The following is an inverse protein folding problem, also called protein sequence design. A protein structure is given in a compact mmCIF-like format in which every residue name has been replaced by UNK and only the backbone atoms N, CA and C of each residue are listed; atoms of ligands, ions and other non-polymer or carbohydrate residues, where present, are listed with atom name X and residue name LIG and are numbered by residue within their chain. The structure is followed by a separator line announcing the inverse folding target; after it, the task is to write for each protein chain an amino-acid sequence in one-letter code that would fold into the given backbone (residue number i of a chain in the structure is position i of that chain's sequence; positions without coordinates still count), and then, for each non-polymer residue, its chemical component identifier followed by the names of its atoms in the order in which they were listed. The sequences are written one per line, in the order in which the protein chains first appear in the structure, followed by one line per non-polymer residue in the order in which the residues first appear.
data_IF_773569666679
#
_entry.id   IF_773569666679
#
_cell.length_a   1.000
_cell.length_b   1.000
_cell.length_c   1.000
_cell.angle_alpha   90.00
_cell.angle_beta   90.00
_cell.angle_gamma   90.00
#
_symmetry.space_group_name_H-M   'P 1'
#
loop_
_entity.id
_entity.type
_entity.pdbx_description
1 polymer ?
#
# COMPACT_ATOMS: atom_id res chain seq x y z
N UNK A 1 -20.96 1.25 -25.81
CA UNK A 1 -20.25 -0.35 -25.77
C UNK A 1 -20.91 -0.47 -24.52
N UNK A 2 -20.69 -2.11 -24.53
CA UNK A 2 -21.14 -2.81 -23.16
C UNK A 2 -19.79 -3.15 -22.00
N UNK A 3 -20.61 -3.71 -21.19
CA UNK A 3 -19.39 -3.68 -20.21
C UNK A 3 -17.91 -4.52 -20.60
N UNK A 4 -17.22 -4.15 -20.70
CA UNK A 4 -16.15 -5.26 -21.11
C UNK A 4 -15.37 -5.95 -19.47
N UNK A 5 -15.36 -7.37 -19.47
CA UNK A 5 -14.90 -7.65 -19.10
C UNK A 5 -13.57 -8.43 -18.79
N UNK A 6 -12.22 -8.19 -17.84
CA UNK A 6 -11.35 -8.56 -18.15
C UNK A 6 -10.81 -9.28 -17.44
N UNK A 7 -9.95 -11.15 -18.00
CA UNK A 7 -10.42 -12.29 -17.50
C UNK A 7 -8.65 -11.99 -17.26
N UNK A 8 -8.06 -12.83 -16.08
CA UNK A 8 -6.81 -13.11 -15.39
C UNK A 8 -5.81 -13.88 -16.69
N UNK A 9 -6.17 -13.97 -17.27
CA UNK A 9 -5.59 -15.35 -18.53
C UNK A 9 -5.49 -14.21 -19.15
N UNK A 10 -5.49 -13.45 -19.59
CA UNK A 10 -5.36 -11.98 -20.35
C UNK A 10 -6.82 -12.07 -21.90
N UNK A 11 -7.51 -12.72 -21.82
CA UNK A 11 -8.69 -12.76 -22.25
C UNK A 11 -9.86 -12.01 -22.30
N UNK A 12 -10.42 -10.89 -23.00
CA UNK A 12 -11.64 -10.06 -22.87
C UNK A 12 -12.44 -11.06 -23.06
N UNK A 13 -13.82 -11.02 -22.19
CA UNK A 13 -15.25 -11.28 -22.32
C UNK A 13 -16.23 -10.23 -22.63
N UNK A 14 -16.97 -10.04 -22.77
CA UNK A 14 -18.19 -9.26 -23.27
C UNK A 14 -19.67 -9.42 -22.67
N UNK A 15 -20.14 -10.83 -21.93
CA UNK A 15 -21.00 -10.99 -21.20
C UNK A 15 -20.10 -11.91 -19.54
N UNK A 16 -21.22 -12.13 -19.08
CA UNK A 16 -20.89 -12.64 -17.72
C UNK A 16 -20.48 -14.60 -17.24
N UNK A 17 -21.10 -14.72 -18.99
CA UNK A 17 -20.69 -16.37 -18.85
C UNK A 17 -19.03 -16.36 -19.90
N UNK A 18 -18.35 -15.82 -20.31
CA UNK A 18 -17.35 -15.16 -20.70
C UNK A 18 -15.93 -15.09 -19.10
N UNK A 19 -16.28 -15.35 -18.13
CA UNK A 19 -15.57 -15.14 -17.04
C UNK A 19 -15.07 -16.84 -16.45
N UNK A 20 -13.64 -16.73 -16.76
CA UNK A 20 -13.10 -18.07 -16.78
C UNK A 20 -11.97 -18.03 -15.53
N UNK A 21 -11.67 -17.35 -15.15
CA UNK A 21 -11.14 -17.19 -13.62
C UNK A 21 -11.76 -17.09 -12.16
N UNK A 22 -10.75 -17.48 -11.16
CA UNK A 22 -11.01 -17.00 -9.54
C UNK A 22 -11.90 -15.61 -9.81
N UNK A 23 -11.16 -14.75 -10.40
CA UNK A 23 -10.84 -13.03 -10.33
C UNK A 23 -11.33 -12.79 -11.70
N UNK A 24 -11.76 -11.90 -11.96
CA UNK A 24 -11.76 -10.83 -12.73
C UNK A 24 -12.55 -9.31 -12.76
N UNK A 25 -12.23 -8.34 -13.56
CA UNK A 25 -12.24 -7.31 -13.36
C UNK A 25 -13.37 -6.58 -14.36
N UNK A 26 -14.09 -5.70 -13.82
CA UNK A 26 -15.39 -5.28 -14.67
C UNK A 26 -15.00 -3.71 -14.85
N UNK A 27 -14.99 -3.14 -16.47
CA UNK A 27 -14.93 -2.25 -16.70
C UNK A 27 -16.46 -1.80 -17.43
N UNK A 28 -17.28 -0.71 -16.57
CA UNK A 28 -18.21 -0.05 -16.74
C UNK A 28 -18.37 0.96 -17.96
N UNK A 29 -19.41 1.27 -18.82
CA UNK A 29 -19.65 1.97 -19.91
C UNK A 29 -18.59 3.44 -19.41
N UNK A 30 -18.91 4.14 -18.08
CA UNK A 30 -18.55 5.28 -17.45
C UNK A 30 -17.10 5.07 -17.13
N UNK A 31 -16.33 4.41 -18.13
CA UNK A 31 -14.96 4.59 -17.57
C UNK A 31 -14.86 3.68 -16.02
N UNK A 32 -15.71 3.33 -14.98
CA UNK A 32 -15.62 2.93 -13.57
C UNK A 32 -14.91 1.80 -14.02
N UNK A 33 -14.63 1.32 -12.78
CA UNK A 33 -13.51 -0.38 -12.61
C UNK A 33 -14.69 -0.64 -11.48
N UNK A 34 -14.96 -1.93 -11.42
CA UNK A 34 -15.19 -3.11 -10.70
C UNK A 34 -14.90 -4.49 -10.78
N UNK A 35 -14.58 -5.20 -9.74
CA UNK A 35 -13.69 -6.15 -9.26
C UNK A 35 -14.53 -7.33 -8.19
N UNK A 36 -13.89 -8.79 -8.52
CA UNK A 36 -14.21 -9.31 -7.00
C UNK A 36 -12.91 -9.73 -6.18
N UNK A 37 -11.83 -8.66 -6.85
CA UNK A 37 -10.66 -9.05 -5.77
C UNK A 37 -10.79 -7.78 -4.90
N UNK A 38 -10.71 -8.31 -3.49
CA UNK A 38 -11.09 -7.91 -2.06
C UNK A 38 -10.41 -6.86 -1.65
N UNK A 39 -10.06 -5.52 -2.42
CA UNK A 39 -9.37 -4.48 -1.45
C UNK A 39 -9.05 -4.02 -0.77
N UNK A 40 -10.48 -4.32 0.28
CA UNK A 40 -10.40 -3.86 2.29
C UNK A 40 -10.28 -2.02 2.10
N UNK A 41 -10.75 -2.07 0.72
CA UNK A 41 -10.10 0.06 0.60
C UNK A 41 -10.78 0.86 1.90
N UNK A 42 -12.52 0.62 2.13
CA UNK A 42 -12.96 1.42 2.56
C UNK A 42 -12.86 1.24 4.06
N UNK A 43 -12.64 -0.05 4.52
CA UNK A 43 -12.04 -1.13 5.71
C UNK A 43 -10.85 -0.24 6.23
N UNK A 44 -10.01 -0.41 5.32
CA UNK A 44 -9.28 0.44 5.87
C UNK A 44 -8.97 1.45 6.24
N UNK A 45 -9.89 2.41 5.18
CA UNK A 45 -9.64 3.53 5.27
C UNK A 45 -10.52 4.34 6.72
N UNK A 46 -11.72 3.45 6.98
CA UNK A 46 -12.49 3.82 8.08
C UNK A 46 -11.61 3.25 9.43
N UNK A 47 -10.45 2.65 9.73
CA UNK A 47 -10.09 2.18 10.74
C UNK A 47 -8.31 3.09 10.80
N UNK A 48 -8.28 3.76 9.35
CA UNK A 48 -6.73 4.65 9.33
C UNK A 48 -7.83 6.16 10.22
N UNK A 49 -9.03 6.25 9.95
CA UNK A 49 -9.72 7.25 10.24
C UNK A 49 -9.85 7.84 11.90
N UNK A 50 -10.89 6.02 11.98
CA UNK A 50 -10.91 6.13 13.57
C UNK A 50 -9.22 6.03 15.00
N UNK A 51 -8.42 5.54 14.09
CA UNK A 51 -7.57 5.67 14.59
C UNK A 51 -7.00 6.95 14.58
N UNK A 52 -6.62 7.69 13.98
CA UNK A 52 -6.13 9.55 14.13
C UNK A 52 -7.35 9.76 15.24
N UNK A 53 -8.85 9.90 14.98
CA UNK A 53 -9.32 10.20 16.04
C UNK A 53 -9.41 10.36 17.33
N UNK A 54 -8.63 8.58 17.78
CA UNK A 54 -8.44 8.29 18.62
C UNK A 54 -6.42 8.63 19.11
N UNK A 55 -6.42 8.76 18.28
CA UNK A 55 -4.56 9.54 18.29
C UNK A 55 -4.65 11.03 18.88
N UNK A 56 -5.29 11.62 18.09
CA UNK A 56 -5.76 12.83 18.77
C UNK A 56 -6.37 13.28 20.17
N UNK A 57 -7.34 12.41 20.47
CA UNK A 57 -7.49 12.28 21.71
C UNK A 57 -6.59 12.16 22.63
N UNK A 58 -6.01 11.26 22.33
CA UNK A 58 -4.55 10.93 23.18
C UNK A 58 -3.87 11.74 23.30
N UNK A 59 -3.22 12.65 22.15
CA UNK A 59 -2.31 13.84 22.02
C UNK A 59 -3.25 14.81 22.74
N UNK A 60 -3.98 15.46 22.70
CA UNK A 60 -4.67 16.62 22.80
C UNK A 60 -5.00 16.19 24.37
N UNK A 61 -5.92 15.30 25.06
CA UNK A 61 -6.08 14.64 26.21
C UNK A 61 -7.33 15.33 26.84
N UNK A 62 -8.43 14.99 25.49
CA UNK A 62 -9.72 15.75 25.57
C UNK A 62 -9.35 17.18 25.38
N UNK A 63 -8.69 17.71 25.32
CA UNK A 63 -8.42 19.43 24.87
C UNK A 63 -9.21 19.61 23.61
N UNK A 64 -10.10 18.94 22.92
CA UNK A 64 -11.13 19.00 21.64
C UNK A 64 -11.17 20.25 21.10
N UNK A 65 -11.40 21.35 22.17
CA UNK A 65 -11.80 22.80 21.67
C UNK A 65 -10.05 23.59 20.96
N UNK A 66 -9.20 23.27 21.63
CA UNK A 66 -7.53 23.97 21.14
C UNK A 66 -7.47 23.06 19.98
N UNK A 67 -7.73 21.60 20.22
CA UNK A 67 -7.38 21.52 18.59
C UNK A 67 -8.04 21.71 17.37
N UNK A 68 -9.84 21.83 17.46
CA UNK A 68 -10.62 23.08 16.59
C UNK A 68 -9.72 24.60 16.45
N UNK A 69 -10.03 25.11 17.19
CA UNK A 69 -8.91 26.44 17.68
C UNK A 69 -7.47 26.12 16.20
N UNK A 70 -6.82 25.26 16.65
CA UNK A 70 -5.29 25.22 15.93
C UNK A 70 -5.94 24.83 14.41
N UNK A 71 -7.01 23.74 13.62
CA UNK A 71 -7.19 23.61 12.79
C UNK A 71 -7.86 24.44 12.26
N UNK A 72 -8.88 25.08 12.45
CA UNK A 72 -9.38 26.46 12.35
C UNK A 72 -7.95 27.37 11.66
N UNK A 73 -7.09 27.81 12.35
CA UNK A 73 -5.94 28.76 12.61
C UNK A 73 -5.25 28.64 11.65
N UNK A 74 -4.43 27.66 11.46
CA UNK A 74 -3.26 27.00 10.93
C UNK A 74 -3.87 25.86 9.35
N UNK A 75 -5.09 25.54 9.26
CA UNK A 75 -5.58 24.56 7.97
C UNK A 75 -6.70 25.43 7.26
N UNK A 76 -7.64 25.94 8.08
CA UNK A 76 -8.91 26.05 7.24
C UNK A 76 -9.12 27.54 7.03
N UNK A 77 -7.81 28.32 7.54
CA UNK A 77 -7.93 29.72 7.49
C UNK A 77 -6.95 29.74 5.82
N UNK A 78 -7.32 30.23 5.05
CA UNK A 78 -6.53 30.35 3.30
C UNK A 78 -5.54 31.24 3.45
N UNK A 79 -5.05 31.57 4.28
CA UNK A 79 -4.33 32.68 4.33
C UNK A 79 -3.05 32.14 5.06
N UNK A 80 -3.29 31.00 5.71
CA UNK A 80 -2.01 30.00 6.80
C UNK A 80 -2.08 29.07 6.85
N UNK A 81 -3.17 28.31 6.24
CA UNK A 81 -4.02 27.01 5.52
C UNK A 81 -3.09 26.01 5.60
N UNK A 82 -2.22 26.06 4.01
CA UNK A 82 -1.51 25.20 3.67
C UNK A 82 -0.17 25.40 3.41
N UNK A 83 0.30 26.48 3.89
CA UNK A 83 1.81 26.49 4.23
C UNK A 83 2.13 26.55 5.42
N UNK A 84 1.60 26.20 6.73
CA UNK A 84 1.95 25.82 7.96
C UNK A 84 2.26 24.40 7.76
N UNK A 85 0.68 23.78 7.59
CA UNK A 85 0.78 22.48 7.47
C UNK A 85 1.21 21.31 7.06
N UNK A 86 1.79 21.78 5.89
CA UNK A 86 2.15 21.06 4.71
C UNK A 86 3.49 21.37 4.31
N UNK A 87 4.39 22.02 5.37
CA UNK A 87 6.09 22.35 5.69
C UNK A 87 6.57 21.33 5.57
N UNK A 88 7.49 20.84 4.86
CA UNK A 88 7.84 19.42 4.55
C UNK A 88 7.57 18.41 4.60
N UNK A 89 5.99 18.52 4.15
CA UNK A 89 4.81 17.09 3.84
C UNK A 89 4.59 17.17 2.33
N UNK A 90 4.90 18.12 1.71
CA UNK A 90 4.10 18.46 0.27
C UNK A 90 4.53 19.43 -0.25
N UNK A 91 4.00 19.48 -1.35
CA UNK A 91 4.54 20.90 -2.69
C UNK A 91 3.71 22.12 -2.38
N UNK A 92 2.47 21.87 -1.38
CA UNK A 92 1.50 22.58 -1.30
C UNK A 92 1.78 24.05 -0.02
N UNK A 93 3.05 23.66 0.05
CA UNK A 93 4.15 24.29 1.05
C UNK A 93 5.34 24.92 0.53
N UNK A 94 4.96 26.69 0.32
CA UNK A 94 6.48 27.09 -0.49
C UNK A 94 7.32 27.46 0.99
N UNK A 95 7.07 26.98 1.80
CA UNK A 95 8.23 26.99 2.96
C UNK A 95 9.27 26.49 2.90
N UNK A 96 10.39 27.42 3.38
CA UNK A 96 11.69 26.60 3.67
C UNK A 96 12.07 26.06 4.67
N UNK A 97 13.11 25.08 4.65
CA UNK A 97 13.61 24.24 6.58
C UNK A 97 13.63 25.82 7.23
N UNK A 98 14.75 26.52 6.96
CA UNK A 98 14.91 28.05 8.04
C UNK A 98 13.39 28.93 8.14
N UNK A 99 12.67 28.53 7.39
CA UNK A 99 11.17 29.64 7.48
C UNK A 99 10.55 28.79 8.87
N UNK A 100 10.35 27.27 8.45
CA UNK A 100 9.58 26.21 9.02
C UNK A 100 9.89 26.27 10.81
N UNK A 101 11.76 26.86 10.56
CA UNK A 101 12.69 26.26 11.84
C UNK A 101 11.91 27.48 12.38
N UNK A 102 12.43 28.88 11.77
CA UNK A 102 12.25 30.18 12.55
C UNK A 102 10.20 29.83 13.09
N UNK A 103 9.92 29.39 12.41
CA UNK A 103 8.31 29.68 13.06
C UNK A 103 7.66 28.79 13.99
N UNK A 104 8.28 27.52 14.65
CA UNK A 104 8.70 26.56 15.86
C UNK A 104 9.05 27.12 16.65
N UNK A 105 10.50 27.67 16.84
CA UNK A 105 11.24 27.93 17.71
C UNK A 105 11.15 29.48 18.52
N UNK A 106 10.43 30.91 17.08
CA UNK A 106 10.36 31.71 17.78
C UNK A 106 8.91 32.27 17.29
N UNK A 107 8.19 31.89 16.36
CA UNK A 107 6.63 32.87 16.20
C UNK A 107 5.76 31.96 16.80
N UNK A 108 5.47 30.99 17.64
CA UNK A 108 4.41 30.32 18.15
C UNK A 108 4.38 30.59 19.48
N UNK A 109 5.48 31.64 20.18
CA UNK A 109 5.18 31.61 21.62
C UNK A 109 4.11 32.66 21.98
N UNK A 110 3.79 33.35 20.95
CA UNK A 110 2.82 34.70 21.64
C UNK A 110 0.98 34.37 21.07
N UNK A 111 0.80 32.80 20.89
CA UNK A 111 -0.46 32.46 20.88
C UNK A 111 -1.35 32.88 21.78
N UNK A 112 -2.81 33.85 21.30
CA UNK A 112 -3.74 34.50 22.65
C UNK A 112 -4.66 33.01 23.38
N UNK A 113 -4.69 31.44 22.59
CA UNK A 113 -5.11 30.68 23.42
C UNK A 113 -4.76 29.32 23.31
N UNK A 114 -3.92 29.55 22.08
CA UNK A 114 -3.39 28.07 22.64
C UNK A 114 -1.73 28.07 23.03
N UNK A 115 -1.35 26.73 23.86
CA UNK A 115 0.58 27.22 24.21
C UNK A 115 1.15 26.55 22.93
N UNK A 116 2.15 27.06 23.48
CA UNK A 116 3.56 26.68 22.42
C UNK A 116 3.27 25.04 22.41
N UNK A 117 3.37 24.26 23.54
CA UNK A 117 3.30 22.73 23.27
C UNK A 117 1.70 22.23 22.62
N UNK A 118 1.14 22.94 22.75
CA UNK A 118 -0.22 22.74 21.90
C UNK A 118 -0.69 22.19 20.42
N UNK A 119 0.47 23.88 20.06
CA UNK A 119 0.99 24.23 18.46
C UNK A 119 1.70 23.11 17.92
N UNK A 120 2.82 22.54 18.90
CA UNK A 120 4.12 21.51 18.38
C UNK A 120 3.15 20.17 18.13
N UNK A 121 2.22 19.66 19.34
CA UNK A 121 1.51 19.03 19.59
C UNK A 121 0.61 18.89 17.83
N UNK A 122 -0.17 19.63 17.62
CA UNK A 122 -0.70 20.07 16.66
C UNK A 122 0.06 19.76 15.44
N UNK A 123 1.39 20.29 15.16
CA UNK A 123 2.10 20.22 13.68
C UNK A 123 2.43 18.63 13.72
N UNK A 124 2.38 18.34 15.03
CA UNK A 124 3.11 16.56 14.95
C UNK A 124 2.01 15.62 14.61
N UNK A 125 0.73 15.86 14.98
CA UNK A 125 -0.51 15.52 14.50
C UNK A 125 -0.61 15.76 12.87
N UNK A 126 -0.45 16.11 12.37
CA UNK A 126 -0.38 16.41 10.88
C UNK A 126 0.61 15.84 10.51
N UNK A 127 1.98 15.67 10.70
CA UNK A 127 2.96 14.46 10.20
C UNK A 127 2.29 13.03 10.34
N UNK A 128 1.71 13.19 11.62
CA UNK A 128 1.09 11.08 11.48
C UNK A 128 0.18 11.05 10.08
N UNK A 129 -0.93 12.48 10.10
CA UNK A 129 -1.99 12.33 9.52
C UNK A 129 -1.22 12.26 7.64
N UNK A 130 0.06 13.14 7.57
CA UNK A 130 0.33 12.85 6.39
C UNK A 130 0.82 11.38 6.10
N UNK A 131 1.50 10.26 7.19
CA UNK A 131 1.75 9.62 6.84
C UNK A 131 1.01 8.66 6.85
N UNK A 132 -0.44 8.33 7.59
CA UNK A 132 -1.27 7.82 7.24
C UNK A 132 -1.90 7.85 5.82
N UNK A 133 -2.56 9.28 5.20
CA UNK A 133 -2.98 9.36 3.71
C UNK A 133 -1.34 8.48 2.91
N UNK A 134 -0.25 9.16 3.09
CA UNK A 134 0.51 8.25 2.18
C UNK A 134 0.26 6.35 1.45
N UNK A 135 0.32 5.64 3.15
CA UNK A 135 -0.08 4.51 2.83
C UNK A 135 -1.21 4.38 2.03
N UNK A 136 -2.93 5.15 2.41
CA UNK A 136 -3.71 5.20 1.52
C UNK A 136 -3.91 5.38 0.37
N UNK A 137 -3.11 6.23 -0.03
CA UNK A 137 -2.66 6.75 -1.47
C UNK A 137 -1.93 5.55 -2.17
N UNK A 138 -1.36 4.47 -1.47
CA UNK A 138 -0.89 3.34 -1.98
C UNK A 138 -1.04 2.14 -2.40
N UNK A 139 -2.64 2.15 -1.06
CA UNK A 139 -3.92 1.21 -1.74
C UNK A 139 -4.52 1.55 -2.73
N UNK A 140 -4.69 3.12 -2.81
CA UNK A 140 -5.74 3.58 -4.16
C UNK A 140 -4.35 3.59 -5.31
N UNK A 141 -3.63 3.50 -4.98
CA UNK A 141 -2.39 3.83 -6.53
C UNK A 141 -2.71 1.78 -7.06
N UNK A 142 -2.48 0.99 -6.07
CA UNK A 142 -1.91 -0.28 -6.21
C UNK A 142 -3.64 -0.81 -6.94
N UNK A 143 -4.44 -0.61 -6.32
CA UNK A 143 -5.65 -1.01 -6.93
C UNK A 143 -5.76 -0.06 -8.41
N UNK A 144 -5.66 1.02 -8.68
CA UNK A 144 -6.09 1.87 -9.85
C UNK A 144 -4.70 0.97 -10.98
N UNK A 145 -3.81 0.65 -10.57
CA UNK A 145 -2.68 0.08 -11.28
C UNK A 145 -2.79 -1.41 -11.77
N UNK A 146 -3.53 -2.12 -10.87
CA UNK A 146 -4.25 -3.38 -11.23
C UNK A 146 -5.53 -3.25 -12.39
N UNK A 147 -6.49 -2.41 -12.29
CA UNK A 147 -7.28 -2.08 -13.46
C UNK A 147 -6.21 -1.53 -14.77
N UNK A 148 -5.48 -0.74 -14.71
CA UNK A 148 -4.93 -0.22 -15.69
C UNK A 148 -4.11 -1.40 -16.37
N UNK A 149 -3.35 -2.00 -15.26
CA UNK A 149 -2.74 -3.73 -16.00
C UNK A 149 -3.53 -4.84 -16.81
N UNK A 150 -4.74 -5.12 -16.02
CA UNK A 150 -5.25 -6.15 -16.87
C UNK A 150 -6.40 -5.34 -17.77
N UNK A 151 -6.77 -4.32 -18.23
CA UNK A 151 -7.10 -3.80 -19.45
C UNK A 151 -6.25 -3.56 -20.46
N UNK A 152 -4.77 -3.00 -20.05
CA UNK A 152 -3.55 -3.30 -21.25
C UNK A 152 -3.55 -4.81 -21.25
N UNK A 153 -3.25 -5.46 -20.67
CA UNK A 153 -3.20 -7.20 -20.65
C UNK A 153 -4.15 -7.74 -21.40
N UNK A 154 -5.41 -7.44 -21.04
CA UNK A 154 -6.60 -8.53 -22.30
C UNK A 154 -7.26 -7.58 -23.24
N UNK A 155 -6.23 -6.60 -23.65
CA UNK A 155 -6.80 -5.54 -24.81
C UNK A 155 -6.27 -6.95 -26.51
N UNK A 156 -7.28 -7.07 -26.77
CA UNK A 156 -6.74 -7.85 -28.15
C UNK A 156 -5.95 -7.16 -29.54
N UNK A 157 -5.64 -6.29 -29.34
CA UNK A 157 -5.54 -5.33 -30.19
C UNK A 157 -3.86 -4.52 -29.64
N UNK A 158 -3.21 -5.59 -28.41
CA UNK A 158 -1.79 -5.39 -27.97
C UNK A 158 -0.47 -5.03 -29.16
N UNK A 159 -0.65 -6.08 -29.73
CA UNK A 159 -0.06 -5.87 -31.03
C UNK A 159 0.00 -5.87 -32.22
N UNK A 160 -0.41 -4.30 -32.57
CA UNK A 160 -1.15 -3.52 -33.35
C UNK A 160 -0.13 -3.91 -34.92
N UNK A 161 1.09 -4.63 -34.79
CA UNK A 161 2.06 -4.72 -36.22
C UNK A 161 2.67 -6.70 -35.91
N UNK A 162 2.09 -6.91 -35.54
CA UNK A 162 2.94 -8.40 -35.63
C UNK A 162 1.65 -9.56 -35.33
N UNK A 163 1.04 -10.32 -36.15
CA UNK A 163 -0.10 -11.47 -35.86
C UNK A 163 1.09 -12.40 -35.64
N UNK A 164 0.35 -13.05 -33.94
CA UNK A 164 0.76 -13.56 -33.09
C UNK A 164 0.53 -15.03 -34.20
N UNK A 165 1.53 -16.12 -34.15
CA UNK A 165 1.39 -17.32 -34.52
C UNK A 165 0.66 -18.44 -33.65
N UNK A 166 0.13 -19.26 -34.70
CA UNK A 166 -0.57 -21.06 -34.18
C UNK A 166 0.30 -21.10 -33.13
N UNK A 167 -0.16 -21.91 -31.86
CA UNK A 167 0.71 -22.40 -30.61
C UNK A 167 1.63 -21.06 -30.05
N UNK A 168 2.45 -21.52 -29.06
CA UNK A 168 2.62 -21.15 -28.18
C UNK A 168 3.63 -19.52 -28.82
N UNK A 169 3.25 -18.57 -28.42
CA UNK A 169 4.62 -17.40 -29.04
C UNK A 169 4.84 -16.57 -28.21
N UNK A 170 6.07 -16.18 -27.95
CA UNK A 170 7.01 -15.35 -27.41
C UNK A 170 6.92 -13.96 -28.02
N UNK A 171 6.76 -12.69 -26.96
CA UNK A 171 6.21 -11.50 -27.39
C UNK A 171 7.39 -10.42 -26.37
N UNK A 172 8.03 -9.72 -27.81
CA UNK A 172 9.52 -9.13 -26.88
C UNK A 172 8.64 -7.60 -27.65
N UNK A 173 7.83 -6.52 -27.03
CA UNK A 173 7.46 -5.18 -27.80
C UNK A 173 7.60 -3.98 -27.16
N UNK A 174 7.09 -2.92 -27.62
CA UNK A 174 7.09 -2.11 -26.81
C UNK A 174 6.01 -1.99 -25.69
N UNK A 175 5.09 -2.72 -26.07
CA UNK A 175 3.96 -2.99 -25.35
C UNK A 175 3.96 -3.88 -24.33
N UNK A 176 4.88 -5.32 -24.90
CA UNK A 176 5.05 -6.07 -23.63
C UNK A 176 6.12 -5.33 -22.69
N UNK A 177 7.00 -4.45 -22.78
CA UNK A 177 8.14 -3.60 -21.81
C UNK A 177 6.72 -2.27 -20.94
N UNK A 178 5.55 -1.76 -21.63
CA UNK A 178 4.95 -0.73 -20.96
C UNK A 178 4.16 -2.01 -19.80
N UNK A 179 3.22 -3.15 -20.28
CA UNK A 179 2.91 -4.17 -19.35
C UNK A 179 3.61 -4.43 -18.04
N UNK A 180 4.54 -4.80 -18.49
CA UNK A 180 5.71 -4.99 -17.32
C UNK A 180 6.07 -4.19 -16.29
N UNK A 181 6.11 -2.99 -17.34
CA UNK A 181 6.34 -1.71 -16.07
C UNK A 181 5.49 -1.66 -15.26
N UNK A 182 4.26 -1.31 -15.73
CA UNK A 182 2.98 -1.78 -14.48
C UNK A 182 2.84 -2.65 -14.01
N UNK A 183 2.94 -3.70 -13.94
CA UNK A 183 3.32 -4.98 -12.91
C UNK A 183 3.88 -4.56 -12.25
N UNK A 184 5.16 -4.24 -12.28
CA UNK A 184 6.62 -3.77 -11.64
C UNK A 184 6.07 -2.52 -10.76
N UNK A 185 5.49 -1.63 -11.10
CA UNK A 185 5.21 -0.91 -10.45
C UNK A 185 3.94 -1.25 -9.52
N UNK A 186 2.87 -2.32 -9.69
CA UNK A 186 2.16 -2.82 -8.22
C UNK A 186 2.91 -3.61 -7.27
N UNK A 187 4.29 -4.41 -7.66
CA UNK A 187 4.62 -4.86 -7.06
C UNK A 187 5.50 -4.04 -5.90
N UNK A 188 6.25 -3.04 -6.69
CA UNK A 188 6.45 -1.98 -5.62
C UNK A 188 5.60 -1.03 -4.79
N UNK A 189 4.64 -0.79 -5.50
CA UNK A 189 3.94 0.57 -4.67
C UNK A 189 2.90 -0.46 -3.69
N UNK A 190 2.52 -2.07 -3.77
CA UNK A 190 1.83 -2.79 -2.54
C UNK A 190 2.71 -2.87 -1.68
N UNK A 191 3.81 -3.63 -1.83
CA UNK A 191 5.11 -3.90 -1.09
C UNK A 191 5.44 -2.58 0.05
N UNK A 192 5.62 -1.67 -0.71
CA UNK A 192 5.63 0.01 0.22
C UNK A 192 4.62 -0.07 1.37
N UNK A 193 3.63 -0.60 1.10
CA UNK A 193 2.63 -0.65 2.30
C UNK A 193 2.84 -1.06 3.51
N UNK A 194 3.52 -2.10 3.20
CA UNK A 194 4.51 -2.66 4.56
C UNK A 194 5.45 -1.63 5.16
N UNK A 195 6.30 -0.95 4.70
CA UNK A 195 6.93 -0.42 5.36
C UNK A 195 6.41 0.64 5.88
N UNK A 196 5.78 1.20 5.30
CA UNK A 196 5.01 2.70 5.47
C UNK A 196 3.78 2.24 7.18
N UNK A 197 3.15 0.87 6.75
CA UNK A 197 2.42 0.57 8.31
C UNK A 197 3.59 0.07 9.23
N UNK A 198 4.84 -0.33 8.69
CA UNK A 198 5.73 -0.61 9.96
C UNK A 198 5.70 0.73 10.85
N UNK A 199 6.43 1.74 9.89
CA UNK A 199 6.50 2.95 10.34
C UNK A 199 5.36 3.39 11.44
N UNK A 200 4.25 3.38 10.60
CA UNK A 200 2.91 4.06 11.45
C UNK A 200 2.53 3.28 12.91
N UNK A 201 2.84 1.35 12.87
CA UNK A 201 2.94 0.72 13.97
C UNK A 201 3.70 1.45 15.16
N UNK A 202 4.80 1.74 14.77
CA UNK A 202 5.78 1.96 15.84
C UNK A 202 5.87 3.31 16.12
N UNK A 203 5.44 4.19 15.11
CA UNK A 203 5.24 5.27 16.18
C UNK A 203 4.01 5.72 17.07
N UNK A 204 3.11 4.78 16.81
CA UNK A 204 1.61 4.18 17.61
C UNK A 204 2.28 4.44 18.77
N UNK A 205 3.56 2.96 19.38
CA UNK A 205 3.88 2.65 20.43
C UNK A 205 5.04 4.16 21.02
N UNK A 206 5.40 4.68 20.36
CA UNK A 206 6.80 5.32 20.63
C UNK A 206 6.34 6.95 20.68
N UNK A 207 5.13 7.30 20.84
CA UNK A 207 4.23 8.51 21.16
C UNK A 207 4.74 9.25 21.58
N UNK A 208 5.97 10.85 21.24
CA UNK A 208 6.54 11.42 22.13
C UNK A 208 5.72 11.55 23.39
N UNK A 209 6.48 11.75 24.92
CA UNK A 209 5.28 12.26 26.22
C UNK A 209 5.79 13.68 26.32
N UNK A 210 6.68 14.53 25.47
CA UNK A 210 6.92 15.54 25.93
C UNK A 210 6.84 16.37 24.70
N UNK A 211 6.34 17.62 24.66
CA UNK A 211 6.30 18.46 23.69
C UNK A 211 6.86 19.85 23.32
N UNK A 212 7.88 20.16 24.05
CA UNK A 212 8.41 21.35 24.65
C UNK A 212 9.72 21.60 23.58
N UNK A 213 9.96 21.02 22.53
CA UNK A 213 10.39 21.27 21.19
C UNK A 213 9.93 20.24 20.54
N UNK A 214 10.25 20.05 19.09
CA UNK A 214 9.48 19.76 17.98
C UNK A 214 10.28 18.15 17.88
N UNK A 215 9.43 17.04 18.24
CA UNK A 215 10.13 15.94 18.10
C UNK A 215 10.16 14.84 16.47
N UNK A 216 11.33 15.01 16.86
CA UNK A 216 12.05 13.42 15.57
C UNK A 216 11.19 12.81 15.86
N UNK A 217 10.61 12.78 14.43
CA UNK A 217 9.62 11.21 14.74
C UNK A 217 10.93 9.87 15.04
N UNK A 218 10.49 8.75 15.25
CA UNK A 218 11.36 7.72 15.46
C UNK A 218 11.43 6.58 14.89
N UNK A 219 10.23 6.44 13.91
CA UNK A 219 9.92 5.60 12.92
C UNK A 219 10.54 5.69 11.74
N UNK A 220 11.51 7.18 11.47
CA UNK A 220 11.86 7.94 10.26
C UNK A 220 12.87 6.60 9.49
N UNK A 221 13.47 6.03 10.44
CA UNK A 221 14.27 5.18 9.59
C UNK A 221 14.30 3.39 9.78
N UNK A 222 12.37 3.53 9.88
CA UNK A 222 11.86 2.47 10.28
C UNK A 222 11.41 1.49 9.08
N UNK A 223 11.92 -0.02 9.18
CA UNK A 223 11.47 -0.40 8.18
C UNK A 223 10.60 -1.51 8.41
N UNK A 224 10.09 -2.40 6.96
CA UNK A 224 8.84 -3.51 7.83
C UNK A 224 10.51 -5.04 7.89
N UNK A 225 11.92 -4.96 7.60
CA UNK A 225 12.60 -5.89 7.20
C UNK A 225 13.50 -5.84 9.10
N UNK A 226 13.06 -4.77 9.99
CA UNK A 226 12.94 -4.28 11.44
C UNK A 226 12.11 -5.33 12.58
N UNK A 227 10.88 -5.24 11.99
CA UNK A 227 9.67 -5.95 12.58
C UNK A 227 9.88 -7.22 12.97
N UNK A 228 10.96 -7.82 13.07
CA UNK A 228 11.23 -9.17 13.54
C UNK A 228 10.83 -10.11 14.69
N UNK A 229 10.46 -10.80 15.03
CA UNK A 229 10.21 -11.26 16.70
C UNK A 229 11.83 -11.36 16.89
N UNK A 230 12.79 -11.75 16.18
CA UNK A 230 13.70 -12.20 16.83
C UNK A 230 15.08 -10.59 16.74
N UNK A 231 14.06 -9.89 16.82
CA UNK A 231 15.19 -8.49 16.84
C UNK A 231 15.44 -8.11 18.28
N UNK A 232 17.54 -7.95 17.43
CA UNK A 232 18.23 -7.91 18.33
C UNK A 232 18.36 -6.44 19.00
N UNK A 233 18.13 -4.76 18.32
CA UNK A 233 18.18 -4.00 18.62
C UNK A 233 16.52 -3.65 19.28
N UNK A 234 16.62 -3.32 20.53
CA UNK A 234 15.72 -3.08 21.46
C UNK A 234 15.03 -1.82 21.25
N UNK A 235 15.52 -1.10 20.58
CA UNK A 235 15.01 0.49 20.71
C UNK A 235 13.95 -0.02 19.24
N UNK A 236 14.12 -0.74 19.03
CA UNK A 236 13.60 -1.11 17.26
C UNK A 236 12.29 -2.78 17.48
N UNK A 237 11.86 -3.23 18.41
CA UNK A 237 11.20 -4.01 19.18
C UNK A 237 9.65 -3.21 18.94
N UNK A 238 8.80 -3.86 18.59
CA UNK A 238 7.08 -3.59 18.64
C UNK A 238 6.55 -4.48 19.68
N UNK A 239 5.79 -4.03 20.77
CA UNK A 239 5.27 -4.73 22.00
C UNK A 239 3.97 -5.62 21.45
N UNK A 240 4.46 -6.11 20.05
CA UNK A 240 3.32 -7.21 19.61
C UNK A 240 3.45 -9.04 19.76
N UNK A 241 2.94 -9.44 20.85
CA UNK A 241 3.05 -11.14 20.90
C UNK A 241 3.29 -11.60 19.15
N UNK A 242 3.15 -12.93 19.46
CA UNK A 242 3.23 -13.71 18.41
C UNK A 242 1.68 -13.88 18.06
N UNK A 243 0.87 -14.19 19.17
CA UNK A 243 -0.53 -13.52 18.70
C UNK A 243 -1.26 -12.94 18.14
N UNK A 244 -0.48 -11.47 18.90
CA UNK A 244 -0.84 -10.56 17.85
C UNK A 244 -0.64 -10.19 16.24
N UNK A 245 0.20 -11.13 15.66
CA UNK A 245 1.06 -11.05 14.41
C UNK A 245 -0.02 -11.80 13.60
N UNK A 246 -0.52 -12.79 13.96
CA UNK A 246 -1.13 -13.88 13.16
C UNK A 246 -1.93 -12.58 12.14
N UNK A 247 -2.25 -13.10 10.91
CA UNK A 247 -2.79 -12.53 9.77
C UNK A 247 -2.38 -10.85 9.43
N UNK A 248 -1.07 -10.33 10.42
CA UNK A 248 -1.05 -9.21 10.26
C UNK A 248 -0.14 -9.11 9.42
N UNK A 249 0.64 -7.82 8.77
CA UNK A 249 1.70 -7.89 8.07
C UNK A 249 2.72 -8.14 8.60
N UNK A 250 3.14 -8.36 9.87
CA UNK A 250 4.01 -9.26 10.54
C UNK A 250 4.13 -10.55 10.66
N UNK A 251 3.18 -11.37 10.06
CA UNK A 251 3.08 -12.83 10.44
C UNK A 251 4.24 -12.85 9.75
N UNK A 252 5.15 -13.69 10.17
CA UNK A 252 6.31 -14.12 9.17
C UNK A 252 5.67 -16.50 8.83
N UNK A 253 4.77 -16.12 8.53
CA UNK A 253 4.39 -17.64 8.07
C UNK A 253 3.52 -17.31 6.78
N UNK A 254 2.94 -15.90 6.68
CA UNK A 254 2.04 -15.99 5.94
C UNK A 254 3.09 -15.31 4.18
N UNK A 255 3.16 -16.46 3.31
CA UNK A 255 4.10 -16.91 2.46
C UNK A 255 3.42 -15.62 1.10
N UNK A 256 2.72 -15.48 1.23
CA UNK A 256 2.03 -14.65 -0.09
C UNK A 256 3.14 -13.02 0.20
N UNK A 257 2.97 -12.66 1.23
CA UNK A 257 3.79 -11.28 1.69
C UNK A 257 4.99 -11.46 1.16
N UNK A 258 5.39 -12.77 1.74
CA UNK A 258 7.33 -12.99 1.60
C UNK A 258 7.16 -12.95 -0.23
N UNK A 259 7.03 -13.65 -0.43
CA UNK A 259 6.24 -14.09 -2.27
C UNK A 259 6.86 -12.44 -2.89
N UNK A 260 6.26 -11.18 -2.62
CA UNK A 260 6.01 -10.18 -2.80
C UNK A 260 7.10 -9.24 -2.50
N UNK A 261 7.59 -9.56 -1.45
CA UNK A 261 9.19 -8.76 -0.93
C UNK A 261 10.13 -9.43 -1.87
N UNK A 262 9.84 -10.79 -1.66
CA UNK A 262 10.99 -11.55 -2.69
C UNK A 262 10.96 -10.95 -4.19
N UNK A 263 9.78 -10.94 -4.84
CA UNK A 263 9.15 -10.02 -5.88
C UNK A 263 10.08 -8.43 -6.25
N UNK A 264 9.60 -8.00 -5.22
CA UNK A 264 9.94 -6.33 -4.70
C UNK A 264 11.65 -6.58 -5.07
N UNK A 265 12.22 -7.27 -3.90
CA UNK A 265 13.95 -7.10 -4.02
C UNK A 265 14.32 -7.70 -5.98
N UNK A 266 13.91 -8.55 -6.25
CA UNK A 266 14.20 -9.18 -7.42
C UNK A 266 14.55 -7.68 -8.78
N UNK A 267 13.48 -7.03 -8.28
CA UNK A 267 12.71 -5.87 -9.15
C UNK A 267 13.83 -5.17 -8.80
N UNK A 268 14.13 -4.44 -7.50
CA UNK A 268 14.71 -3.11 -6.96
C UNK A 268 16.31 -3.31 -7.18
N UNK A 269 16.85 -4.59 -6.92
CA UNK A 269 17.98 -5.30 -6.91
C UNK A 269 18.58 -5.34 -8.50
N UNK A 270 17.93 -6.10 -9.61
CA UNK A 270 18.41 -6.41 -10.93
C UNK A 270 17.74 -5.65 -11.53
N UNK A 271 16.53 -4.63 -11.59
CA UNK A 271 16.01 -3.52 -12.27
C UNK A 271 14.53 -4.35 -13.21
N UNK A 272 15.06 -5.28 -12.83
CA UNK A 272 13.41 -6.32 -13.59
C UNK A 272 13.11 -7.28 -12.98
N UNK A 273 11.39 -8.06 -13.34
CA UNK A 273 11.16 -9.02 -13.08
C UNK A 273 11.77 -10.16 -13.46
N UNK A 274 11.68 -9.81 -14.96
CA UNK A 274 12.01 -11.01 -16.02
C UNK A 274 13.11 -10.20 -16.85
N UNK A 275 14.16 -10.36 -18.01
CA UNK A 275 15.40 -9.46 -18.13
C UNK A 275 14.81 -8.74 -19.53
N UNK A 276 13.92 -9.88 -20.44
CA UNK A 276 13.29 -9.77 -21.57
C UNK A 276 11.89 -9.27 -21.37
N UNK A 277 11.26 -8.91 -20.64
CA UNK A 277 9.91 -8.40 -19.92
C UNK A 277 8.57 -9.42 -21.21
N UNK A 278 8.98 -10.28 -20.88
CA UNK A 278 8.24 -11.31 -22.10
C UNK A 278 6.99 -11.30 -21.65
N UNK A 279 5.66 -11.72 -22.71
CA UNK A 279 4.51 -11.58 -22.41
C UNK A 279 4.32 -13.04 -23.79
N UNK A 280 3.79 -14.14 -23.17
CA UNK A 280 3.81 -15.04 -23.75
C UNK A 280 1.96 -15.27 -24.45
N UNK A 281 1.73 -15.80 -25.71
CA UNK A 281 0.42 -15.96 -25.84
C UNK A 281 0.21 -17.26 -26.47
N UNK A 282 -0.93 -18.06 -25.97
CA UNK A 282 -1.14 -19.64 -26.71
C UNK A 282 -2.12 -19.55 -27.76
N UNK A 283 -1.97 -19.56 -28.98
CA UNK A 283 -3.13 -20.10 -29.81
C UNK A 283 -3.85 -21.63 -30.26
N UNK A 284 -5.03 -21.43 -30.34
CA UNK A 284 -5.32 -22.25 -30.57
C UNK A 284 -6.32 -22.83 -31.94
N UNK A 285 -6.33 -22.93 -33.26
CA UNK A 285 -6.93 -22.24 -34.18
C UNK A 285 -7.05 -21.07 -34.42
N UNK A 286 -6.17 -20.09 -34.39
CA UNK A 286 -6.06 -18.67 -35.02
C UNK A 286 -6.84 -18.51 -33.67
N UNK A 287 -7.53 -18.86 -32.63
CA UNK A 287 -8.19 -18.27 -31.33
C UNK A 287 -6.85 -18.38 -30.52
N UNK A 288 -6.85 -16.71 -29.00
CA UNK A 288 -6.06 -16.62 -28.37
C UNK A 288 -6.93 -17.63 -27.12
N UNK A 289 -6.19 -18.44 -26.79
CA UNK A 289 -6.42 -19.43 -25.43
C UNK A 289 -5.44 -18.79 -24.18
N UNK A 290 -4.99 -18.10 -24.35
CA UNK A 290 -4.12 -17.64 -23.07
C UNK A 290 -3.59 -16.41 -23.34
N UNK A 291 -3.25 -15.68 -22.57
CA UNK A 291 -1.79 -14.46 -22.51
C UNK A 291 -1.58 -14.44 -21.25
N UNK A 292 0.18 -14.86 -20.87
CA UNK A 292 0.36 -15.31 -19.51
C UNK A 292 2.10 -14.13 -19.43
N UNK A 293 2.55 -13.68 -17.96
CA UNK A 293 3.20 -13.71 -17.53
C UNK A 293 4.54 -14.14 -16.85
N UNK A 294 5.37 -15.03 -16.82
CA UNK A 294 5.90 -16.33 -15.96
C UNK A 294 6.36 -15.10 -14.63
N UNK A 295 5.88 -16.45 -13.73
CA UNK A 295 5.96 -15.94 -12.35
C UNK A 295 7.65 -16.90 -12.40
N UNK A 296 8.43 -16.27 -11.80
CA UNK A 296 9.81 -17.26 -11.03
C UNK A 296 9.48 -18.06 -10.24
N UNK A 297 10.52 -19.21 -10.18
CA UNK A 297 9.62 -20.41 -9.35
C UNK A 297 10.32 -20.39 -7.48
N UNK A 298 9.71 -20.45 -6.91
CA UNK A 298 9.64 -20.70 -5.63
C UNK A 298 10.00 -21.26 -4.66
N UNK A 299 10.43 -22.14 -3.78
CA UNK A 299 10.20 -22.65 -2.38
C UNK A 299 9.78 -22.51 -1.27
N UNK A 300 8.33 -22.57 -0.91
CA UNK A 300 7.55 -22.00 0.36
C UNK A 300 7.83 -20.28 -0.08
N UNK A 301 8.41 -19.31 1.18
CA UNK A 301 8.77 -17.98 1.07
C UNK A 301 10.18 -17.73 0.13
N UNK A 302 11.10 -18.66 -0.34
CA UNK A 302 11.87 -18.15 -0.77
C UNK A 302 12.00 -18.15 -2.47
N UNK A 303 12.84 -17.43 -2.76
CA UNK A 303 12.88 -17.17 -4.43
C UNK A 303 13.65 -18.56 -4.81
N UNK A 304 13.67 -19.22 -5.42
CA UNK A 304 14.59 -20.73 -6.11
C UNK A 304 15.72 -20.14 -6.44
N UNK A 305 17.05 -20.68 -6.19
CA UNK A 305 18.49 -20.27 -7.09
C UNK A 305 19.57 -20.76 -6.75
N UNK A 306 20.22 -20.91 -7.66
CA UNK A 306 21.49 -21.78 -8.17
C UNK A 306 22.66 -20.89 -7.63
N UNK A 307 23.29 -20.87 -6.94
CA UNK A 307 24.42 -19.78 -6.54
C UNK A 307 23.64 -18.41 -7.17
N UNK A 308 24.36 -17.32 -7.99
CA UNK A 308 23.98 -16.19 -9.10
C UNK A 308 22.34 -16.37 -9.48
N UNK A 309 22.53 -17.46 -10.29
CA UNK A 309 20.78 -17.60 -11.10
C UNK A 309 19.65 -17.87 -9.92
N UNK A 310 18.74 -17.43 -10.41
CA UNK A 310 17.32 -16.82 -9.44
C UNK A 310 16.02 -17.24 -10.52
N UNK A 311 16.29 -16.80 -11.60
CA UNK A 311 15.07 -16.70 -12.71
C UNK A 311 15.09 -18.40 -13.27
N UNK A 312 14.40 -18.83 -12.38
CA UNK A 312 13.65 -20.60 -13.40
C UNK A 312 12.22 -20.11 -13.01
N UNK A 313 11.74 -20.72 -13.95
CA UNK A 313 10.10 -21.33 -14.31
C UNK A 313 9.65 -22.40 -14.70
N UNK A 314 10.04 -23.46 -14.06
CA UNK A 314 9.77 -24.92 -14.10
C UNK A 314 8.61 -25.27 -13.58
N UNK A 315 8.26 -23.88 -12.68
CA UNK A 315 6.95 -24.49 -11.78
C UNK A 315 5.53 -24.05 -12.97
N UNK A 316 5.91 -23.67 -13.83
CA UNK A 316 4.62 -22.47 -15.04
C UNK A 316 3.73 -21.84 -14.15
N UNK A 317 4.47 -20.96 -12.75
CA UNK A 317 3.61 -20.38 -12.74
C UNK A 317 3.18 -18.90 -13.22
N UNK A 318 2.37 -18.16 -13.20
CA UNK A 318 1.82 -17.02 -14.28
C UNK A 318 1.43 -16.19 -12.99
N UNK A 319 1.69 -15.12 -13.21
CA UNK A 319 2.22 -13.91 -12.22
C UNK A 319 1.30 -13.08 -12.41
N UNK A 320 0.09 -13.21 -13.24
CA UNK A 320 -0.88 -12.30 -13.84
C UNK A 320 -2.23 -13.36 -13.27
N UNK A 321 -2.21 -14.45 -12.65
CA UNK A 321 -3.00 -15.33 -12.32
C UNK A 321 -2.84 -15.04 -10.66
N UNK A 322 -1.54 -14.90 -10.63
CA UNK A 322 -1.59 -15.24 -8.65
C UNK A 322 -1.48 -13.44 -7.97
N UNK A 323 -1.13 -12.61 -9.08
CA UNK A 323 -1.59 -11.01 -8.90
C UNK A 323 -2.50 -10.53 -7.69
N UNK A 324 -3.87 -11.26 -8.21
CA UNK A 324 -5.04 -10.70 -7.37
C UNK A 324 -4.87 -11.62 -5.96
N UNK A 325 -4.53 -12.46 -6.01
CA UNK A 325 -4.67 -13.56 -4.36
C UNK A 325 -3.56 -12.57 -4.08
N UNK A 326 -2.28 -12.32 -4.18
CA UNK A 326 -1.06 -11.66 -3.47
C UNK A 326 -1.26 -10.45 -3.13
N UNK A 327 -2.17 -9.75 -3.90
CA UNK A 327 -2.58 -8.28 -2.80
C UNK A 327 -3.90 -8.51 -2.24
N UNK A 328 -4.80 -9.32 -2.59
CA UNK A 328 -5.58 -9.41 -1.64
C UNK A 328 -5.25 -9.43 -0.20
N UNK A 329 -4.24 -10.45 0.24
CA UNK A 329 -4.04 -11.32 0.86
C UNK A 329 -2.81 -10.21 1.70
N UNK A 330 -2.14 -9.29 0.93
CA UNK A 330 -1.61 -8.07 2.02
C UNK A 330 -2.60 -6.89 2.22
N UNK A 331 -3.45 -6.66 1.66
CA UNK A 331 -4.42 -5.70 1.94
C UNK A 331 -5.45 -6.30 2.89
N UNK A 332 -5.59 -7.55 3.17
CA UNK A 332 -6.18 -8.27 4.05
C UNK A 332 -5.10 -8.24 5.67
N UNK A 333 -4.22 -8.44 4.92
CA UNK A 333 -3.03 -8.41 6.03
C UNK A 333 -3.11 -6.62 6.62
N UNK A 334 -2.64 -5.96 5.83
CA UNK A 334 -3.07 -4.42 6.18
C UNK A 334 -3.88 -4.08 6.85
N UNK A 335 -5.25 -4.39 6.70
CA UNK A 335 -6.56 -3.98 7.83
C UNK A 335 -6.32 -4.99 8.91
N UNK A 336 -6.25 -6.22 9.00
CA UNK A 336 -5.81 -7.18 10.26
C UNK A 336 -5.08 -6.24 11.08
N UNK A 337 -3.73 -5.51 10.70
CA UNK A 337 -3.04 -5.05 11.20
C UNK A 337 -3.35 -3.37 11.85
N UNK A 338 -3.84 -2.87 10.68
CA UNK A 338 -4.93 -1.73 11.73
C UNK A 338 -5.96 -1.98 12.84
N UNK A 339 -6.71 -3.29 12.70
CA UNK A 339 -7.35 -3.93 13.72
C UNK A 339 -7.00 -3.86 15.04
N UNK A 340 -5.71 -4.54 14.83
CA UNK A 340 -4.95 -5.31 16.08
C UNK A 340 -4.11 -3.92 16.72
N UNK A 341 -3.63 -3.38 15.99
CA UNK A 341 -3.59 -1.94 16.35
C UNK A 341 -4.64 -0.78 17.51
N UNK A 342 -5.76 -1.27 16.87
CA UNK A 342 -6.99 -0.30 17.49
C UNK A 342 -7.72 -1.08 18.64
N UNK A 343 -7.42 -2.57 18.89
CA UNK A 343 -7.72 -3.45 19.58
C UNK A 343 -6.78 -3.22 21.18
N UNK A 344 -5.54 -3.30 20.68
CA UNK A 344 -4.74 -3.44 21.53
C UNK A 344 -4.29 -2.07 22.60
N UNK A 345 -4.41 -0.47 21.95
CA UNK A 345 -3.92 0.57 22.06
C UNK A 345 -5.29 1.48 22.86
N UNK A 346 -6.26 1.43 22.23
CA UNK A 346 -7.14 2.23 22.38
C UNK A 346 -8.33 0.71 22.69
N UNK A 347 -8.95 -0.29 22.65
CA UNK A 347 -10.03 -1.10 23.18
C UNK A 347 -9.37 -2.03 24.51
N UNK A 348 -8.50 -1.85 25.04
CA UNK A 348 -8.06 -3.00 26.30
C UNK A 348 -8.56 -4.34 26.16
N UNK A 349 -8.53 -5.35 25.64
CA UNK A 349 -9.01 -6.94 26.08
C UNK A 349 -10.22 -6.63 25.65
N UNK A 350 -10.74 -6.47 24.17
CA UNK A 350 -12.04 -6.77 23.97
C UNK A 350 -11.89 -8.19 23.35
N UNK A 351 -12.85 -8.89 23.96
CA UNK A 351 -13.00 -10.39 23.14
C UNK A 351 -12.33 -10.97 22.18
N UNK A 352 -12.61 -11.91 21.92
CA UNK A 352 -11.78 -12.73 20.31
C UNK A 352 -13.31 -12.58 19.86
N UNK A 353 -14.68 -12.34 19.81
CA UNK A 353 -15.15 -12.03 19.10
C UNK A 353 -15.99 -10.85 18.61
N UNK A 354 -15.45 -9.59 18.85
CA UNK A 354 -15.24 -8.35 18.65
C UNK A 354 -15.08 -7.89 17.40
N UNK A 355 -15.97 -7.66 16.34
CA UNK A 355 -15.88 -7.18 15.21
C UNK A 355 -16.30 -5.78 15.07
N UNK A 356 -15.57 -4.71 15.14
CA UNK A 356 -15.71 -3.24 15.22
C UNK A 356 -16.81 -3.20 13.87
N UNK A 357 -18.27 -3.57 13.99
CA UNK A 357 -19.01 -3.42 12.90
C UNK A 357 -19.83 -1.70 13.78
N UNK A 358 -18.42 -0.52 12.87
CA UNK A 358 -19.04 1.24 12.77
C UNK A 358 -20.37 1.18 12.06
N UNK A 359 -21.34 1.59 12.34
CA UNK A 359 -22.55 1.90 11.80
C UNK A 359 -21.93 2.74 10.59
N UNK A 360 -22.63 2.60 9.52
CA UNK A 360 -22.59 3.47 8.02
C UNK A 360 -22.73 5.33 8.44
#
# INVERSE_FOLDING_TARGET
MGNQIFNMNGIIGTNGEDIHDKYYILKKNNEAYDSNIKFYKDEIFKYSSTYFDMFLNRVFEGKTSIYNYLEYKYFLNIKKSKYYTNAGLGSESIMSMNDFSNFIDNEINDDPIATREEIIKYMYCMEIQAQVADFEKLIIQTQESIYIFYEKFNNPKIFQKHETKEGLTTIYSMESRFINTILENIIIKSTSILDYLSKFVFEVENIPRVFNEYPKRKSLDYDHGKTKLDQKNKDFIINWTEKDRINTIFDEDNENIFILKRLRNQIIHDGFLDVDNTIYENKVNGVLKERFILMPDFEGKNLTKYKSRKLFYSQDRKINLELPKLIENLLDATRQTLNVLLKKYWFDEMSENFTLTLKN
#
